data_IF_949816176525
#
_entry.id   IF_949816176525
#
_cell.length_a   1.000
_cell.length_b   1.000
_cell.length_c   1.000
_cell.angle_alpha   90.00
_cell.angle_beta   90.00
_cell.angle_gamma   90.00
#
_symmetry.space_group_name_H-M   'P 1'
#
loop_
_entity.id
_entity.type
_entity.pdbx_description
1 polymer ?
#
# COMPACT_ATOMS: atom_id res chain seq x y z
N UNK A 1 2.64 -18.82 -22.45
CA UNK A 1 1.70 -18.38 -21.63
C UNK A 1 0.71 -17.53 -22.69
N UNK A 2 -0.71 -18.18 -23.44
CA UNK A 2 -1.13 -17.83 -24.63
C UNK A 2 -1.34 -15.72 -24.39
N UNK A 3 -1.35 -15.30 -25.47
CA UNK A 3 -1.49 -13.85 -25.74
C UNK A 3 -2.72 -13.12 -25.61
N UNK A 4 -4.00 -13.43 -24.56
CA UNK A 4 -4.81 -13.13 -23.69
C UNK A 4 -4.45 -12.76 -22.55
N UNK A 5 -3.39 -12.11 -21.91
CA UNK A 5 -3.82 -12.03 -20.53
C UNK A 5 -3.78 -10.67 -20.02
N UNK A 6 -4.52 -9.97 -20.78
CA UNK A 6 -5.55 -8.92 -20.93
C UNK A 6 -6.86 -8.42 -19.26
N UNK A 7 -7.58 -9.49 -18.94
CA UNK A 7 -8.16 -9.92 -18.28
C UNK A 7 -7.23 -9.92 -16.81
N UNK A 8 -6.72 -11.10 -17.17
CA UNK A 8 -5.52 -11.23 -15.62
C UNK A 8 -4.65 -10.02 -15.05
N UNK A 9 -4.09 -9.08 -16.28
CA UNK A 9 -3.47 -7.75 -16.01
C UNK A 9 -4.64 -6.70 -15.23
N UNK A 10 -5.84 -6.69 -16.03
CA UNK A 10 -6.72 -6.18 -15.77
C UNK A 10 -7.54 -6.01 -14.18
N UNK A 11 -7.69 -7.64 -14.07
CA UNK A 11 -8.03 -7.28 -12.38
C UNK A 11 -6.82 -7.77 -11.50
N UNK A 12 -5.54 -7.51 -11.74
CA UNK A 12 -5.02 -7.21 -10.90
C UNK A 12 -4.41 -5.65 -10.52
N UNK A 13 -4.72 -4.75 -12.10
CA UNK A 13 -4.54 -3.50 -11.63
C UNK A 13 -6.15 -2.98 -11.00
N UNK A 14 -6.82 -3.86 -10.87
CA UNK A 14 -8.30 -2.99 -10.44
C UNK A 14 -8.01 -3.41 -8.63
N UNK A 15 -7.06 -3.78 -8.01
CA UNK A 15 -6.75 -4.11 -6.51
C UNK A 15 -6.74 -2.52 -5.96
N UNK A 16 -7.27 -1.86 -5.40
CA UNK A 16 -6.72 -0.56 -4.48
C UNK A 16 -5.97 -1.14 -3.44
N UNK A 17 -5.23 -0.51 -3.25
CA UNK A 17 -4.13 -0.78 -2.62
C UNK A 17 -3.96 0.36 -1.65
N UNK A 18 -5.17 1.75 -1.66
CA UNK A 18 -5.31 3.02 -1.24
C UNK A 18 -5.35 2.47 0.64
N UNK A 19 -6.01 1.84 1.02
CA UNK A 19 -6.29 1.43 2.42
C UNK A 19 -5.11 1.19 2.79
N UNK A 20 -3.80 1.25 2.10
CA UNK A 20 -2.56 0.88 2.78
C UNK A 20 -2.27 1.67 3.64
N UNK A 21 -2.74 3.10 4.32
CA UNK A 21 -2.25 4.15 4.96
C UNK A 21 -3.13 4.51 5.58
N UNK A 22 -2.76 4.05 7.54
CA UNK A 22 -3.74 4.75 8.26
C UNK A 22 -3.05 6.03 9.27
N UNK A 23 -3.51 6.62 9.57
CA UNK A 23 -3.26 8.12 11.12
C UNK A 23 -3.43 7.47 12.15
N UNK A 24 -2.57 7.34 12.62
CA UNK A 24 -2.55 6.69 14.26
C UNK A 24 -2.25 7.65 14.99
N UNK A 25 -3.00 8.31 16.55
CA UNK A 25 -2.62 8.84 17.44
C UNK A 25 -1.17 8.40 18.47
N UNK A 26 -0.49 9.77 18.43
CA UNK A 26 0.38 9.19 19.42
C UNK A 26 0.51 8.16 21.02
N UNK A 27 -0.38 8.57 21.10
CA UNK A 27 -0.75 7.45 22.29
C UNK A 27 -1.57 6.52 22.39
N UNK A 28 -2.60 6.13 21.10
CA UNK A 28 -2.76 4.86 20.88
C UNK A 28 -1.72 4.05 20.29
N UNK A 29 -0.89 4.64 19.52
CA UNK A 29 0.88 4.05 18.82
C UNK A 29 1.19 3.61 20.11
N UNK A 30 1.75 4.47 21.11
CA UNK A 30 2.11 3.85 22.56
C UNK A 30 1.63 2.91 23.02
N UNK A 31 0.55 3.10 23.37
CA UNK A 31 -0.57 2.37 24.17
C UNK A 31 -0.37 0.30 23.36
N UNK A 32 -0.42 0.88 21.92
CA UNK A 32 -0.57 -0.35 21.27
C UNK A 32 0.93 -1.59 21.20
N UNK A 33 1.84 -0.47 21.66
CA UNK A 33 3.05 -0.83 21.85
C UNK A 33 4.05 -1.13 20.23
N UNK A 34 3.55 0.16 19.49
CA UNK A 34 4.07 0.00 18.54
C UNK A 34 5.13 1.48 18.67
N UNK A 35 6.32 1.24 17.81
CA UNK A 35 7.28 2.74 17.45
C UNK A 35 6.64 3.93 16.80
N UNK A 36 6.86 4.95 17.11
CA UNK A 36 6.36 5.97 16.83
C UNK A 36 6.66 6.40 15.36
N UNK A 37 5.83 6.65 14.42
CA UNK A 37 6.09 6.69 12.85
C UNK A 37 6.60 7.88 12.88
N UNK A 38 8.06 7.67 11.83
CA UNK A 38 8.68 9.22 11.81
C UNK A 38 8.22 10.13 10.87
N UNK A 39 6.96 9.66 9.71
CA UNK A 39 6.06 10.33 9.01
C UNK A 39 5.10 10.75 9.44
N UNK A 40 5.14 12.21 9.79
CA UNK A 40 3.69 12.93 10.25
C UNK A 40 2.51 12.69 9.80
N UNK A 41 1.14 12.40 9.99
CA UNK A 41 -0.11 12.87 9.21
C UNK A 41 -0.10 14.29 9.16
N UNK A 42 -0.21 14.56 7.54
CA UNK A 42 0.11 16.21 7.22
C UNK A 42 -0.82 16.97 7.47
N UNK A 43 -2.21 16.66 8.31
CA UNK A 43 -3.04 17.06 8.49
C UNK A 43 -3.01 17.15 10.05
N UNK A 44 -2.28 16.17 10.90
CA UNK A 44 -2.35 16.59 12.44
C UNK A 44 -0.54 16.08 13.00
N UNK A 45 -0.15 16.82 12.41
CA UNK A 45 1.42 15.88 12.20
C UNK A 45 2.15 16.19 13.63
N UNK A 46 1.30 16.89 14.68
CA UNK A 46 1.93 16.80 16.36
C UNK A 46 1.12 15.57 17.19
N UNK A 47 0.11 15.15 16.49
CA UNK A 47 -0.69 14.41 17.31
C UNK A 47 -0.48 12.79 16.60
N UNK A 48 -0.45 12.48 14.96
CA UNK A 48 -0.65 11.80 14.43
C UNK A 48 0.09 11.59 13.12
N UNK A 49 0.81 9.83 13.80
CA UNK A 49 1.85 9.42 12.56
C UNK A 49 0.96 8.20 11.71
N UNK A 50 1.87 8.50 10.55
CA UNK A 50 1.59 7.58 9.61
C UNK A 50 1.94 6.25 9.41
N UNK A 51 1.00 5.53 9.55
CA UNK A 51 1.70 3.67 9.44
C UNK A 51 0.85 3.06 8.44
N UNK A 52 1.75 1.83 7.87
CA UNK A 52 1.50 1.13 6.69
C UNK A 52 1.02 -0.10 7.55
N UNK A 53 -0.56 -0.76 7.25
CA UNK A 53 -0.55 -2.15 6.56
C UNK A 53 -0.20 -3.12 6.42
N UNK A 54 -0.10 -4.24 7.06
CA UNK A 54 1.04 -5.60 6.42
C UNK A 54 0.61 -6.32 5.48
N UNK A 55 -0.90 -6.45 5.25
CA UNK A 55 -1.71 -6.89 4.40
C UNK A 55 -1.87 -6.16 3.44
N UNK A 56 -1.83 -4.44 3.19
CA UNK A 56 -1.70 -4.08 2.11
C UNK A 56 -0.14 -4.10 1.31
N UNK A 57 0.06 -3.48 2.44
CA UNK A 57 2.16 -3.58 1.74
C UNK A 57 2.25 -5.07 1.50
N UNK A 58 2.04 -6.35 2.02
CA UNK A 58 2.45 -7.38 0.82
C UNK A 58 1.22 -7.89 -0.32
N UNK A 59 0.25 -7.04 -0.36
CA UNK A 59 -0.75 -6.73 -1.69
C UNK A 59 0.51 -5.95 -2.67
N UNK A 60 1.00 -4.65 -2.23
CA UNK A 60 0.97 -3.87 -3.40
C UNK A 60 3.43 -4.59 -3.63
N UNK A 61 3.25 -5.31 -2.83
CA UNK A 61 5.07 -6.32 -3.20
C UNK A 61 4.50 -7.46 -3.93
N UNK A 62 3.50 -8.32 -3.48
CA UNK A 62 3.04 -9.18 -4.75
C UNK A 62 2.80 -8.58 -6.10
N UNK A 63 2.16 -7.41 -6.32
CA UNK A 63 1.68 -6.63 -7.59
C UNK A 63 2.89 -5.80 -8.09
N UNK A 64 3.94 -5.64 -7.24
CA UNK A 64 5.40 -5.01 -8.06
C UNK A 64 5.89 -6.06 -8.77
N UNK A 65 6.02 -7.48 -7.78
CA UNK A 65 6.66 -8.29 -7.80
C UNK A 65 6.50 -9.23 -9.68
N UNK A 66 5.14 -9.33 -9.35
CA UNK A 66 4.32 -9.47 -10.54
C UNK A 66 4.62 -8.79 -11.73
N UNK A 67 4.09 -7.41 -11.39
CA UNK A 67 4.76 -6.70 -13.26
C UNK A 67 5.95 -6.44 -13.48
N UNK A 68 6.93 -6.93 -12.42
CA UNK A 68 8.51 -7.04 -12.87
C UNK A 68 8.61 -8.42 -13.66
N UNK A 69 8.23 -9.26 -13.31
CA UNK A 69 8.22 -10.67 -13.72
C UNK A 69 7.41 -10.47 -15.06
N UNK A 70 6.67 -10.36 -15.45
CA UNK A 70 5.72 -9.70 -16.75
C UNK A 70 6.38 -9.14 -17.47
N UNK A 71 6.57 -7.72 -17.11
CA UNK A 71 7.76 -6.84 -18.11
C UNK A 71 8.90 -7.72 -18.52
N UNK A 72 9.45 -8.32 -17.67
CA UNK A 72 10.98 -9.41 -17.84
C UNK A 72 10.26 -10.52 -19.03
N UNK A 73 9.86 -11.20 -18.85
CA UNK A 73 8.83 -12.17 -19.54
C UNK A 73 8.26 -11.52 -20.64
N UNK A 74 7.99 -9.67 -21.37
CA UNK A 74 7.77 -9.16 -21.98
C UNK A 74 8.52 -8.66 -23.19
N UNK A 75 9.90 -8.82 -21.95
CA UNK A 75 11.30 -8.03 -22.71
C UNK A 75 10.94 -6.09 -22.68
N UNK A 76 10.11 -5.93 -21.80
CA UNK A 76 9.94 -4.38 -21.27
C UNK A 76 10.60 -4.38 -20.48
N UNK A 77 10.99 -2.58 -20.59
CA UNK A 77 11.55 -2.04 -19.16
C UNK A 77 11.29 -2.30 -18.02
N UNK A 78 11.60 -2.97 -17.40
CA UNK A 78 10.85 -3.11 -15.91
C UNK A 78 11.60 -1.59 -14.77
N UNK A 79 9.54 -1.43 -14.54
CA UNK A 79 9.63 -0.29 -14.06
C UNK A 79 10.20 -0.11 -12.47
N UNK A 80 10.05 -1.15 -11.54
CA UNK A 80 10.82 -0.91 -10.36
C UNK A 80 12.23 -1.22 -10.00
N UNK A 81 13.00 -0.33 -9.11
CA UNK A 81 14.44 -0.94 -9.63
C UNK A 81 14.66 -2.26 -8.83
N UNK A 82 15.97 -2.89 -8.87
CA UNK A 82 16.44 -4.36 -8.37
C UNK A 82 15.90 -4.04 -6.59
N UNK A 83 16.53 -3.06 -5.87
CA UNK A 83 16.56 -2.75 -5.16
C UNK A 83 14.97 -3.12 -4.02
N UNK A 84 14.05 -2.08 -4.98
CA UNK A 84 12.65 -2.21 -4.56
C UNK A 84 12.01 -3.77 -4.80
N UNK A 85 12.59 -4.22 -5.92
CA UNK A 85 12.10 -5.95 -5.87
C UNK A 85 12.50 -6.86 -4.93
N UNK A 86 13.82 -6.56 -4.63
CA UNK A 86 14.27 -7.48 -3.36
C UNK A 86 13.92 -7.24 -1.99
N UNK A 87 13.38 -5.95 -1.61
CA UNK A 87 12.93 -5.45 -0.54
C UNK A 87 11.67 -6.10 -0.28
N UNK A 88 10.63 -6.16 -1.87
CA UNK A 88 9.18 -6.44 -1.95
C UNK A 88 9.23 -8.39 -1.47
N UNK A 89 10.34 -9.30 -1.96
CA UNK A 89 11.25 -10.43 -2.01
C UNK A 89 10.88 -10.67 -0.21
N UNK A 90 11.89 -10.00 0.50
CA UNK A 90 11.98 -9.79 1.82
C UNK A 90 10.93 -9.38 2.91
N UNK A 91 10.30 -8.62 2.66
CA UNK A 91 9.06 -8.34 3.12
C UNK A 91 8.07 -9.39 3.30
N UNK A 92 7.62 -10.25 2.18
CA UNK A 92 6.98 -11.24 1.91
C UNK A 92 7.50 -12.45 2.68
N UNK A 93 8.87 -12.73 2.83
CA UNK A 93 9.59 -14.03 3.08
C UNK A 93 9.09 -13.59 4.86
N UNK A 94 9.42 -12.88 5.24
CA UNK A 94 9.26 -11.90 6.69
C UNK A 94 8.11 -12.24 7.48
N UNK A 95 6.88 -11.76 6.45
CA UNK A 95 5.52 -11.80 6.43
C UNK A 95 4.97 -13.18 6.74
N UNK A 96 5.42 -14.59 5.87
CA UNK A 96 5.18 -15.19 5.51
C UNK A 96 5.33 -16.56 7.02
N UNK A 97 6.86 -16.05 6.96
CA UNK A 97 7.28 -16.73 8.21
C UNK A 97 6.84 -16.27 10.08
N UNK A 98 6.60 -15.30 9.93
CA UNK A 98 6.09 -14.54 10.90
C UNK A 98 4.42 -14.91 11.24
N UNK A 99 3.49 -14.83 9.89
CA UNK A 99 2.54 -15.85 9.75
C UNK A 99 2.26 -17.37 10.56
N UNK A 100 3.37 -18.06 9.75
CA UNK A 100 3.77 -19.38 10.19
C UNK A 100 2.17 -20.02 10.20
N UNK A 101 1.56 -20.15 8.90
CA UNK A 101 0.12 -20.86 8.74
C UNK A 101 0.62 -22.26 8.57
N UNK A 102 0.18 -23.01 9.79
CA UNK A 102 0.15 -23.92 9.53
C UNK A 102 -0.76 -24.96 9.04
N UNK A 103 -2.05 -24.45 8.31
CA UNK A 103 -2.64 -25.39 7.52
C UNK A 103 -1.92 -26.70 6.72
N UNK A 104 -2.21 -27.55 7.19
CA UNK A 104 -1.60 -29.04 5.65
C UNK A 104 -2.16 -28.61 4.51
N UNK A 105 -1.45 -28.77 3.40
CA UNK A 105 -2.19 -28.80 2.38
C UNK A 105 -1.94 -29.88 1.45
N UNK A 106 -3.29 -30.88 1.48
CA UNK A 106 -3.03 -32.18 0.39
C UNK A 106 -2.46 -31.94 -1.08
N UNK A 107 -1.87 -33.08 -1.25
CA UNK A 107 -1.77 -33.37 -2.71
C UNK A 107 -3.10 -34.01 -3.59
N UNK A 108 -3.20 -33.21 -4.73
CA UNK A 108 -4.53 -33.44 -5.37
C UNK A 108 -3.80 -34.10 -6.44
N UNK A 109 -4.47 -34.73 -7.70
CA UNK A 109 -4.35 -35.60 -8.98
C UNK A 109 -3.84 -34.74 -9.22
N UNK A 110 -3.76 -33.29 -9.00
CA UNK A 110 -3.03 -32.26 -10.63
C UNK A 110 -1.36 -32.02 -9.79
N UNK A 111 -0.41 -32.39 -9.87
CA UNK A 111 0.64 -32.21 -8.96
C UNK A 111 1.33 -31.12 -9.08
N UNK A 112 1.34 -29.64 -9.53
CA UNK A 112 1.22 -28.24 -9.58
C UNK A 112 0.02 -27.59 -8.69
N UNK A 113 -1.01 -28.46 -8.37
CA UNK A 113 -2.00 -27.47 -8.05
C UNK A 113 -2.50 -28.33 -6.13
N UNK A 114 -1.08 -28.25 -5.59
CA UNK A 114 -1.15 -28.90 -3.97
C UNK A 114 -2.00 -27.50 -3.77
N UNK A 115 -3.20 -28.28 -2.85
CA UNK A 115 -4.31 -27.21 -1.60
C UNK A 115 -4.94 -26.42 -2.32
N UNK A 116 -5.12 -26.94 -3.58
CA UNK A 116 -6.03 -26.34 -4.65
C UNK A 116 -7.81 -26.82 -4.48
N UNK A 117 -8.54 -25.92 -4.06
CA UNK A 117 -9.99 -26.09 -3.64
C UNK A 117 -10.12 -26.30 -2.31
N UNK A 118 -9.20 -25.86 -1.03
CA UNK A 118 -9.37 -26.19 0.09
C UNK A 118 -9.57 -25.14 0.89
N UNK A 119 -10.31 -25.30 1.74
CA UNK A 119 -11.24 -24.20 2.44
C UNK A 119 -10.16 -23.45 3.26
N UNK A 120 -9.73 -22.28 3.72
CA UNK A 120 -8.83 -21.82 4.46
C UNK A 120 -9.81 -21.03 5.47
N UNK A 121 -9.07 -20.58 6.72
CA UNK A 121 -9.78 -19.27 7.74
C UNK A 121 -9.09 -18.49 7.55
N UNK A 122 -10.17 -17.51 6.73
CA UNK A 122 -9.23 -15.93 6.36
C UNK A 122 -9.71 -14.87 7.44
N UNK A 123 -8.37 -14.17 7.16
CA UNK A 123 -9.53 -12.65 8.32
C UNK A 123 -10.10 -11.79 7.45
N UNK A 124 -11.50 -11.59 7.95
CA UNK A 124 -12.38 -10.50 6.62
C UNK A 124 -11.45 -9.39 5.99
N UNK A 125 -11.36 -9.34 5.06
CA UNK A 125 -10.00 -8.58 4.19
C UNK A 125 -11.45 -7.01 4.18
N UNK A 126 -12.98 -7.26 4.21
CA UNK A 126 -13.82 -6.30 4.00
C UNK A 126 -13.51 -5.56 5.15
N UNK A 127 -13.92 -6.39 6.46
CA UNK A 127 -13.67 -5.80 7.83
C UNK A 127 -12.05 -4.62 7.64
N UNK A 128 -11.11 -5.62 7.67
CA UNK A 128 -10.04 -4.29 7.23
C UNK A 128 -10.16 -2.79 6.67
N UNK A 129 -10.49 -3.16 5.24
CA UNK A 129 -10.71 -2.49 4.46
C UNK A 129 -11.72 -0.83 5.52
N UNK A 130 -12.65 -1.79 6.03
CA UNK A 130 -13.41 -0.79 6.94
C UNK A 130 -12.74 -0.04 8.06
N UNK A 131 -12.20 -1.02 8.98
CA UNK A 131 -10.87 -0.72 9.80
C UNK A 131 -10.52 0.97 9.51
N UNK A 132 -10.06 0.76 7.97
CA UNK A 132 -8.54 1.34 7.28
C UNK A 132 -9.39 3.03 7.38
N UNK A 133 -10.93 2.84 7.04
CA UNK A 133 -11.80 3.69 6.53
C UNK A 133 -12.60 4.76 8.06
N UNK A 134 -12.31 4.31 9.16
CA UNK A 134 -13.03 4.83 10.31
C UNK A 134 -12.36 6.59 10.53
N UNK A 135 -13.14 7.17 10.85
CA UNK A 135 -12.59 9.07 11.10
C UNK A 135 -11.54 9.16 11.55
N UNK A 136 -11.39 8.15 13.01
CA UNK A 136 -10.27 9.24 13.97
C UNK A 136 -8.95 8.31 13.01
N UNK A 137 -8.40 7.48 12.08
CA UNK A 137 -7.75 6.92 11.66
C UNK A 137 -7.68 7.02 9.83
N UNK A 138 -8.73 7.47 9.52
CA UNK A 138 -8.65 7.88 7.88
C UNK A 138 -7.85 8.84 7.44
N UNK A 139 -6.69 8.65 6.98
CA UNK A 139 -5.90 9.00 6.64
C UNK A 139 -5.65 10.10 5.40
N UNK A 140 -6.75 10.08 4.85
CA UNK A 140 -7.20 10.73 3.37
C UNK A 140 -6.22 10.63 2.38
N UNK A 141 -5.91 8.97 2.45
CA UNK A 141 -4.74 8.64 1.77
C UNK A 141 -5.22 8.03 0.30
N UNK A 142 -4.90 8.75 -0.54
CA UNK A 142 -4.83 7.81 -2.37
C UNK A 142 -3.83 7.02 -2.94
N UNK A 143 -3.79 6.19 -3.20
CA UNK A 143 -2.36 5.49 -3.98
C UNK A 143 -2.47 5.67 -5.47
N UNK A 144 -1.98 6.54 -5.83
CA UNK A 144 -1.88 6.99 -7.42
C UNK A 144 -1.31 5.34 -8.11
N UNK A 145 -0.46 4.50 -7.97
CA UNK A 145 -0.28 3.55 -8.60
C UNK A 145 0.78 2.84 -8.03
N UNK A 146 0.72 1.88 -8.44
CA UNK A 146 2.08 0.37 -7.49
C UNK A 146 2.72 0.48 -8.63
N UNK A 147 2.94 1.17 -9.72
CA UNK A 147 3.65 0.28 -10.71
C UNK A 147 4.59 1.50 -11.22
N UNK A 148 4.28 2.72 -11.27
CA UNK A 148 4.67 4.32 -11.40
C UNK A 148 5.75 4.24 -9.76
N UNK A 149 6.73 4.97 -10.39
CA UNK A 149 7.73 5.10 -8.98
C UNK A 149 7.57 6.40 -8.25
N UNK A 150 8.29 6.59 -7.03
CA UNK A 150 7.50 7.30 -6.24
C UNK A 150 7.01 8.56 -6.42
N UNK A 151 5.53 8.70 -5.96
CA UNK A 151 4.90 10.20 -5.95
C UNK A 151 5.93 11.11 -5.84
N UNK A 152 6.47 12.34 -6.57
CA UNK A 152 6.59 13.14 -6.07
C UNK A 152 6.46 14.16 -5.36
N UNK A 153 5.45 14.83 -5.76
CA UNK A 153 4.14 15.76 -4.93
C UNK A 153 3.77 14.91 -4.04
N UNK A 154 4.17 14.76 -3.04
CA UNK A 154 3.23 14.00 -1.75
C UNK A 154 2.27 14.36 -1.36
N UNK A 155 2.08 15.71 -1.17
CA UNK A 155 0.83 15.73 -0.52
C UNK A 155 -0.74 15.82 -1.43
N UNK A 156 -0.59 15.60 -2.76
CA UNK A 156 -0.97 14.90 -3.86
C UNK A 156 -1.83 13.47 -3.30
N UNK A 157 -0.60 12.49 -2.35
CA UNK A 157 -1.62 11.41 -2.29
C UNK A 157 -2.32 11.85 -0.61
N UNK A 158 -2.34 12.65 0.07
CA UNK A 158 -3.18 13.54 1.08
C UNK A 158 -4.27 13.95 1.10
N UNK A 159 -4.73 14.31 -0.41
CA UNK A 159 -5.87 14.98 -0.61
C UNK A 159 -7.28 14.68 -0.66
N UNK A 160 -7.41 13.45 -0.59
CA UNK A 160 -8.87 13.02 -0.09
C UNK A 160 -9.25 12.59 1.01
N UNK A 161 -9.63 13.40 1.81
CA UNK A 161 -10.10 13.94 3.13
C UNK A 161 -12.02 13.42 2.93
N UNK A 162 -12.84 13.00 3.35
CA UNK A 162 -13.77 12.98 3.16
C UNK A 162 -14.60 14.20 3.28
N UNK A 163 -15.76 14.21 3.19
CA UNK A 163 -16.32 15.66 3.50
C UNK A 163 -16.79 15.80 5.17
N UNK A 164 -16.85 14.68 5.86
CA UNK A 164 -17.30 14.44 7.23
C UNK A 164 -15.84 14.43 7.74
N UNK A 165 -15.17 14.55 7.42
CA UNK A 165 -13.49 14.22 8.24
C UNK A 165 -13.31 15.74 8.76
N UNK A 166 -12.94 15.72 9.94
CA UNK A 166 -12.25 17.14 10.52
C UNK A 166 -11.17 17.90 9.92
N UNK A 167 -10.58 17.23 9.05
CA UNK A 167 -9.20 17.54 8.01
C UNK A 167 -9.78 17.73 7.12
N UNK A 168 -11.14 17.62 6.50
CA UNK A 168 -11.46 18.11 5.23
C UNK A 168 -10.73 19.99 5.09
N UNK A 169 -11.43 20.58 6.15
CA UNK A 169 -11.23 22.59 5.76
C UNK A 169 -10.01 22.49 6.25
N UNK A 170 -8.96 21.69 6.87
CA UNK A 170 -7.20 22.40 6.62
C UNK A 170 -6.93 21.76 5.24
N UNK A 171 -7.06 20.53 4.55
CA UNK A 171 -6.69 20.08 3.69
C UNK A 171 -7.14 20.76 2.59
N UNK A 172 -8.54 21.43 2.51
CA UNK A 172 -8.70 21.96 1.54
C UNK A 172 -7.68 24.04 1.23
N UNK A 173 -7.85 24.00 2.52
CA UNK A 173 -7.10 25.42 3.04
C UNK A 173 -5.68 24.94 2.27
N UNK A 174 -5.15 23.65 2.67
CA UNK A 174 -4.27 23.76 1.82
C UNK A 174 -3.45 23.60 0.56
N UNK A 175 -4.34 23.09 -0.48
CA UNK A 175 -4.89 23.14 -1.77
C UNK A 175 -5.41 24.49 -2.41
N UNK A 176 -6.15 25.12 -1.52
CA UNK A 176 -6.43 26.60 -2.07
C UNK A 176 -5.38 27.69 -2.75
N UNK A 177 -4.37 27.55 -1.04
CA UNK A 177 -3.44 28.51 -1.06
C UNK A 177 -1.98 28.21 -2.07
N UNK A 178 -1.99 26.62 -2.02
CA UNK A 178 -0.35 26.06 -3.05
C UNK A 178 -0.38 25.35 -4.60
N UNK A 179 -2.01 25.27 -4.64
CA UNK A 179 -2.71 24.77 -5.90
C UNK A 179 -2.16 22.96 -5.49
N UNK A 180 -2.83 22.71 -6.64
CA UNK A 180 -2.88 21.05 -7.13
C UNK A 180 -2.06 20.82 -8.00
N UNK A 181 -0.06 19.77 -7.57
CA UNK A 181 0.38 19.98 -8.86
C UNK A 181 0.02 17.66 -9.34
N UNK A 182 0.97 17.50 -9.85
CA UNK A 182 0.80 16.39 -11.08
C UNK A 182 1.46 15.31 -10.01
N UNK A 183 1.22 14.30 -9.49
CA UNK A 183 1.51 13.78 -8.33
C UNK A 183 3.30 13.15 -9.06
N UNK A 184 3.34 12.99 -10.47
CA UNK A 184 4.63 12.13 -10.93
C UNK A 184 5.57 13.34 -11.29
N UNK A 185 5.37 14.85 -11.23
CA UNK A 185 6.03 15.73 -11.70
C UNK A 185 7.19 16.35 -10.98
N UNK A 186 7.79 17.55 -11.51
CA UNK A 186 9.25 17.74 -10.21
C UNK A 186 8.87 17.73 -8.97
N UNK A 187 10.24 16.97 -8.29
CA UNK A 187 10.13 16.88 -7.46
C UNK A 187 9.77 18.35 -6.01
N UNK A 188 9.10 17.79 -5.67
CA UNK A 188 8.73 19.08 -4.18
C UNK A 188 9.79 18.96 -3.26
N UNK A 189 10.45 20.11 -3.14
CA UNK A 189 11.41 20.38 -2.71
C UNK A 189 11.63 20.34 -0.98
N UNK A 190 9.82 20.94 -0.69
CA UNK A 190 9.41 21.21 0.80
C UNK A 190 9.67 20.20 2.09
N UNK A 191 9.19 19.03 0.94
CA UNK A 191 8.84 17.67 1.68
C UNK A 191 10.11 16.35 1.71
N UNK A 192 10.72 16.58 3.38
CA UNK A 192 11.29 15.17 3.31
C UNK A 192 11.38 14.04 2.58
N UNK A 193 12.10 12.81 2.24
CA UNK A 193 12.19 11.90 1.55
C UNK A 193 11.86 11.10 2.02
N UNK A 194 11.19 9.82 1.30
CA UNK A 194 10.96 8.50 2.34
C UNK A 194 12.56 7.93 2.51
N UNK A 195 12.99 7.93 1.51
CA UNK A 195 14.50 6.58 1.80
C UNK A 195 16.33 7.46 2.05
N UNK A 196 15.43 9.11 2.78
CA UNK A 196 16.93 9.89 3.42
C UNK A 196 17.61 8.87 5.05
N UNK A 197 17.38 7.73 4.92
CA UNK A 197 18.25 6.78 5.57
C UNK A 197 19.18 5.30 5.16
#
# INVERSE_FOLDING_TARGET
MSNNDTLQDEMWDRIDTSPLVVALDDDWATEHQLPLSVFRFPWDPEAKGIYFLKAFHGLHCLKVLRKAFIDYERGNQIGSSAGHVNHCLDALRQDMMCNADDTPMPMNHFPNKIGHEQVRMCRNFDQLIQWTKEPERHACYHRWSDYKGRVKNRMEMFAFCEEGSEYYGKMQQYFDKFGHKPPFGEDDKDFPTWDSR
#
